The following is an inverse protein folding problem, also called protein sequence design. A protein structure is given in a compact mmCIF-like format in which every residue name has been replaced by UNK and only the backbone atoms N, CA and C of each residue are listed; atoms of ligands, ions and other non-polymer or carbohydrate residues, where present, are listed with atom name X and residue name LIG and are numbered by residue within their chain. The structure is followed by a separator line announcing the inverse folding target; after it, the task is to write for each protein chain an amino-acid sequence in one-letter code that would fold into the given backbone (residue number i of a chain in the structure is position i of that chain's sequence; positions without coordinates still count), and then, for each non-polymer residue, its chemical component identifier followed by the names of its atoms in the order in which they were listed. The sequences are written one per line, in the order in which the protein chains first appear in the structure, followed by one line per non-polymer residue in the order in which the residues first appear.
data_IF_996916000339
#
_entry.id   IF_996916000339
#
_cell.length_a   1.000
_cell.length_b   1.000
_cell.length_c   1.000
_cell.angle_alpha   90.00
_cell.angle_beta   90.00
_cell.angle_gamma   90.00
#
_symmetry.space_group_name_H-M   'P 1'
#
loop_
_entity.id
_entity.type
_entity.pdbx_description
1 polymer ?
#
# COMPACT_ATOMS: atom_id res chain seq x y z
N UNK A 1 22.03 -13.77 -23.24
CA UNK A 1 21.62 -12.64 -22.83
C UNK A 1 22.55 -12.09 -21.66
N UNK A 2 23.20 -11.12 -21.28
CA UNK A 2 23.96 -11.23 -20.07
C UNK A 2 22.97 -10.29 -19.10
N UNK A 3 22.90 -10.11 -17.71
CA UNK A 3 22.24 -10.08 -16.85
C UNK A 3 21.62 -8.55 -17.04
N UNK A 4 23.25 -7.70 -17.55
CA UNK A 4 22.95 -5.93 -17.38
C UNK A 4 21.61 -6.18 -18.95
N UNK A 5 21.53 -6.86 -19.79
CA UNK A 5 20.70 -6.53 -20.82
C UNK A 5 19.16 -7.17 -19.94
N UNK A 6 19.26 -7.96 -19.25
CA UNK A 6 17.66 -8.77 -18.83
C UNK A 6 17.00 -7.67 -17.59
N UNK A 7 18.16 -6.42 -16.72
CA UNK A 7 17.24 -5.50 -15.98
C UNK A 7 17.05 -4.05 -16.92
N UNK A 8 18.26 -4.39 -17.77
CA UNK A 8 17.86 -2.93 -18.71
C UNK A 8 16.21 -3.30 -19.25
N UNK A 9 15.54 -4.10 -20.13
CA UNK A 9 14.82 -4.73 -20.23
C UNK A 9 13.44 -4.54 -19.37
N UNK A 10 13.99 -5.01 -18.66
CA UNK A 10 12.68 -4.87 -17.45
C UNK A 10 12.37 -3.39 -17.02
N UNK A 11 13.86 -2.57 -16.84
CA UNK A 11 13.62 -1.29 -16.40
C UNK A 11 12.82 -0.36 -17.38
N UNK A 12 12.93 -0.49 -19.21
CA UNK A 12 11.83 -0.60 -20.09
C UNK A 12 10.82 -0.58 -19.75
N UNK A 13 10.21 -1.65 -19.30
CA UNK A 13 8.85 -2.51 -19.15
C UNK A 13 8.13 -1.43 -17.99
N UNK A 14 8.69 -1.62 -16.95
CA UNK A 14 8.82 -0.78 -15.67
C UNK A 14 8.42 0.71 -15.78
N UNK A 15 9.51 1.44 -16.76
CA UNK A 15 8.84 2.84 -17.16
C UNK A 15 7.97 3.26 -17.79
N UNK A 16 8.02 1.88 -19.20
CA UNK A 16 6.69 1.99 -19.99
C UNK A 16 5.57 2.17 -18.98
N UNK A 17 5.19 1.28 -18.07
CA UNK A 17 3.93 1.33 -17.04
C UNK A 17 3.98 2.11 -16.02
N UNK A 18 4.83 3.40 -15.78
CA UNK A 18 5.15 4.28 -14.65
C UNK A 18 5.73 4.40 -13.47
N UNK A 19 6.13 3.06 -13.61
CA UNK A 19 6.80 2.73 -12.36
C UNK A 19 8.42 3.06 -12.10
N UNK A 20 9.03 3.05 -11.41
CA UNK A 20 10.38 3.20 -11.15
C UNK A 20 11.60 2.01 -11.37
N UNK A 21 12.29 2.13 -12.32
CA UNK A 21 13.24 1.50 -12.56
C UNK A 21 13.84 0.47 -11.30
N UNK A 22 14.39 -0.54 -11.38
CA UNK A 22 15.12 -1.22 -10.08
C UNK A 22 15.77 -0.51 -9.59
N UNK A 23 16.67 0.00 -10.00
CA UNK A 23 17.87 1.76 -10.23
C UNK A 23 17.41 2.48 -9.14
N UNK A 24 15.97 3.16 -9.66
CA UNK A 24 15.31 3.81 -8.93
C UNK A 24 14.49 3.51 -7.67
N UNK A 25 14.11 2.73 -7.34
CA UNK A 25 13.05 2.32 -6.49
C UNK A 25 14.32 1.83 -5.48
N UNK A 26 15.55 1.68 -5.55
CA UNK A 26 16.52 1.07 -4.62
C UNK A 26 16.83 3.05 -4.16
N UNK A 27 17.36 3.55 -5.20
CA UNK A 27 17.39 5.03 -4.79
C UNK A 27 16.49 5.97 -3.78
N UNK A 28 15.23 6.41 -4.48
CA UNK A 28 14.32 6.86 -4.26
C UNK A 28 13.34 6.01 -2.83
N UNK A 29 13.39 5.22 -2.80
CA UNK A 29 12.51 4.29 -1.73
C UNK A 29 13.48 3.49 -0.68
N UNK A 30 14.32 2.95 -1.21
CA UNK A 30 15.38 2.10 -0.54
C UNK A 30 16.42 2.53 0.39
N UNK A 31 16.50 3.97 0.16
CA UNK A 31 17.77 5.00 0.63
C UNK A 31 16.74 5.21 2.50
N UNK A 32 15.46 5.24 2.75
CA UNK A 32 14.54 5.81 3.50
C UNK A 32 14.06 4.19 4.06
N UNK A 33 13.28 3.06 3.62
CA UNK A 33 12.90 1.74 3.63
C UNK A 33 13.73 0.89 3.51
N UNK A 34 13.02 -0.70 3.59
CA UNK A 34 13.57 -1.49 3.85
C UNK A 34 13.13 -1.99 2.46
N UNK A 35 13.59 -2.48 1.26
CA UNK A 35 13.30 -3.20 0.64
C UNK A 35 13.84 -4.63 0.07
N UNK A 36 13.12 -5.52 0.75
CA UNK A 36 13.19 -7.19 0.87
C UNK A 36 13.72 -7.58 -0.57
N UNK A 37 12.69 -7.50 -1.48
CA UNK A 37 13.13 -7.81 -2.91
C UNK A 37 12.91 -6.45 -4.16
N UNK A 38 13.37 -5.82 -4.30
CA UNK A 38 13.56 -4.66 -5.24
C UNK A 38 12.94 -4.94 -6.91
N UNK A 39 13.56 -6.32 -6.98
CA UNK A 39 13.28 -6.70 -8.74
C UNK A 39 11.46 -6.93 -8.72
N UNK A 40 10.60 -7.48 -7.68
CA UNK A 40 9.78 -7.58 -7.44
C UNK A 40 8.76 -6.75 -6.64
N UNK A 41 9.46 -5.87 -6.12
CA UNK A 41 8.58 -4.55 -5.93
C UNK A 41 8.36 -3.55 -7.22
N UNK A 42 7.34 -3.05 -7.44
CA UNK A 42 6.46 -1.73 -8.45
C UNK A 42 5.73 -1.13 -7.11
N UNK A 43 6.58 0.30 -7.90
CA UNK A 43 6.26 1.29 -6.83
C UNK A 43 6.26 2.50 -7.88
N UNK A 44 4.57 2.91 -8.48
CA UNK A 44 4.69 4.03 -9.38
C UNK A 44 5.37 5.28 -9.40
N UNK A 45 6.42 6.13 -10.04
CA UNK A 45 6.87 6.89 -10.03
C UNK A 45 7.10 8.14 -9.36
N UNK A 46 5.36 8.81 -9.56
CA UNK A 46 5.03 9.67 -8.85
C UNK A 46 4.00 9.19 -7.31
N UNK A 47 4.09 8.34 -6.52
CA UNK A 47 4.01 7.80 -5.45
C UNK A 47 4.43 8.66 -4.23
N UNK A 48 3.95 8.80 -3.53
CA UNK A 48 4.68 9.60 -2.45
C UNK A 48 4.67 8.59 -1.04
N UNK A 49 6.09 8.32 -0.79
CA UNK A 49 5.63 7.03 -0.07
C UNK A 49 6.74 7.86 1.29
N UNK A 50 6.32 7.60 2.65
CA UNK A 50 7.47 7.87 3.65
C UNK A 50 8.29 7.34 4.17
N UNK A 51 9.34 7.07 5.28
CA UNK A 51 9.97 6.24 5.29
C UNK A 51 9.78 5.08 6.86
N UNK A 52 10.48 4.61 6.83
CA UNK A 52 10.70 3.50 7.99
C UNK A 52 10.21 2.10 7.33
N UNK A 53 8.98 2.49 6.09
CA UNK A 53 8.60 1.63 5.95
C UNK A 53 9.20 0.24 5.90
N UNK A 54 8.27 -1.15 5.70
CA UNK A 54 9.33 -2.75 4.85
C UNK A 54 7.81 -3.13 4.12
N UNK A 55 9.39 -3.54 2.80
CA UNK A 55 8.57 -3.27 1.33
C UNK A 55 8.78 -5.01 1.07
N UNK A 56 7.70 -6.59 1.78
CA UNK A 56 8.04 -7.63 1.68
C UNK A 56 8.00 -7.93 -0.37
N UNK A 57 8.46 -9.23 -0.66
CA UNK A 57 8.61 -9.37 -2.02
C UNK A 57 6.84 -9.49 -2.67
N UNK A 58 7.18 -8.59 -4.01
CA UNK A 58 5.85 -8.68 -4.88
C UNK A 58 4.80 -7.70 -4.48
N UNK A 59 4.85 -5.86 -3.43
CA UNK A 59 4.16 -5.52 -3.14
C UNK A 59 4.29 -3.99 -4.55
N UNK A 60 3.08 -4.34 -4.75
CA UNK A 60 2.89 -3.26 -5.90
C UNK A 60 1.87 -1.91 -5.43
N UNK A 61 1.96 -0.97 -5.80
CA UNK A 61 2.08 0.47 -5.49
C UNK A 61 1.90 1.48 -6.72
N UNK A 62 0.96 1.10 -7.11
CA UNK A 62 0.28 1.83 -8.99
C UNK A 62 -0.64 3.49 -8.48
N UNK A 63 -0.56 3.74 -9.40
CA UNK A 63 -1.62 5.15 -9.94
C UNK A 63 -1.34 4.97 -11.35
N UNK A 64 -2.80 5.36 -11.92
CA UNK A 64 -3.04 5.48 -13.30
C UNK A 64 -3.99 6.45 -13.55
N UNK A 65 -3.75 7.51 -14.41
CA UNK A 65 -4.62 8.78 -14.52
C UNK A 65 -4.18 9.92 -13.83
N UNK A 66 -4.89 10.58 -13.38
CA UNK A 66 -4.76 12.18 -12.57
C UNK A 66 -5.29 11.31 -11.18
N UNK A 67 -4.50 9.94 -10.66
CA UNK A 67 -4.59 9.26 -9.24
C UNK A 67 -3.47 9.91 -8.39
N UNK A 68 -3.53 9.67 -7.49
CA UNK A 68 -2.57 9.75 -5.55
C UNK A 68 -2.76 8.73 -5.11
N UNK A 69 -1.62 8.73 -4.48
CA UNK A 69 -1.32 7.31 -3.56
C UNK A 69 -0.53 8.49 -2.34
N UNK A 70 -0.61 8.36 -1.18
CA UNK A 70 0.21 8.72 0.12
C UNK A 70 -0.01 7.48 0.87
N UNK A 71 1.33 7.35 1.27
CA UNK A 71 1.88 5.76 2.05
C UNK A 71 2.88 6.88 3.43
N UNK A 72 2.40 7.13 4.40
CA UNK A 72 2.96 7.36 5.73
C UNK A 72 4.30 6.48 6.11
N UNK A 73 4.74 6.83 7.37
CA UNK A 73 5.50 5.90 7.70
C UNK A 73 5.85 4.53 8.33
N UNK A 74 6.71 3.80 8.84
CA UNK A 74 6.74 2.82 9.10
C UNK A 74 5.86 1.54 9.29
N UNK A 75 5.38 1.48 7.96
CA UNK A 75 4.38 0.30 7.41
C UNK A 75 4.74 -0.41 7.32
N UNK A 76 4.07 -1.98 7.42
CA UNK A 76 4.73 -3.53 7.41
C UNK A 76 3.78 -3.97 5.79
N UNK A 77 4.28 -3.89 4.45
CA UNK A 77 3.75 -4.14 3.37
C UNK A 77 4.14 -5.76 3.57
N UNK A 78 3.62 -6.82 3.39
CA UNK A 78 3.95 -8.30 3.16
C UNK A 78 3.32 -8.50 1.59
N UNK A 79 4.16 -9.42 1.24
CA UNK A 79 3.99 -10.03 0.05
C UNK A 79 2.60 -9.70 -0.50
N UNK A 80 2.43 -9.44 -1.90
CA UNK A 80 1.24 -9.30 -2.55
C UNK A 80 0.33 -8.11 -2.06
N UNK A 81 0.93 -7.62 -1.20
CA UNK A 81 -0.17 -6.26 -1.18
C UNK A 81 -0.42 -5.45 -2.30
N UNK A 82 -1.22 -5.03 -2.40
CA UNK A 82 -1.50 -4.55 -4.14
C UNK A 82 -2.67 -2.80 -3.40
N UNK A 83 -1.73 -1.93 -3.66
CA UNK A 83 -2.69 -0.68 -3.94
C UNK A 83 -2.33 -0.27 -4.78
N UNK A 84 -3.87 0.40 -5.24
CA UNK A 84 -3.67 1.00 -6.99
C UNK A 84 -4.91 2.03 -6.62
N UNK A 85 -4.56 3.08 -6.84
CA UNK A 85 -5.49 4.29 -7.79
C UNK A 85 -5.50 4.48 -9.04
N UNK A 86 -6.95 4.94 -9.96
CA UNK A 86 -7.19 4.72 -10.73
C UNK A 86 -7.84 6.32 -11.05
N UNK A 87 -7.52 7.30 -11.31
CA UNK A 87 -8.50 8.58 -11.11
C UNK A 87 -8.93 8.93 -9.64
N UNK A 88 -8.26 7.89 -8.47
CA UNK A 88 -8.73 8.12 -7.13
C UNK A 88 -7.53 8.61 -6.61
N UNK A 89 -8.07 8.91 -4.73
CA UNK A 89 -6.86 9.07 -3.94
C UNK A 89 -6.77 8.06 -3.01
N UNK A 90 -5.80 7.37 -2.78
CA UNK A 90 -5.64 6.52 -1.70
C UNK A 90 -4.65 7.41 -0.53
N UNK A 91 -4.87 7.47 1.04
CA UNK A 91 -4.08 8.29 1.76
C UNK A 91 -3.98 7.66 3.29
N UNK A 92 -2.53 6.77 3.37
CA UNK A 92 -2.28 5.55 3.99
C UNK A 92 -1.64 6.56 5.52
N UNK A 93 -2.17 6.35 6.53
CA UNK A 93 -1.25 6.86 7.59
C UNK A 93 -0.44 6.11 8.04
N UNK A 94 0.44 5.69 9.39
CA UNK A 94 1.53 5.45 9.82
C UNK A 94 1.66 3.94 10.15
N UNK A 95 2.02 3.29 10.48
CA UNK A 95 2.29 1.88 11.66
C UNK A 95 1.69 0.53 11.08
N UNK A 96 0.86 1.10 9.74
CA UNK A 96 0.01 -0.08 9.33
C UNK A 96 0.35 -1.45 9.22
N UNK A 97 0.02 -3.04 9.54
CA UNK A 97 -0.31 -4.15 8.75
C UNK A 97 -0.68 -3.88 7.56
N UNK A 98 -0.12 -4.68 6.45
CA UNK A 98 -0.98 -4.90 5.66
C UNK A 98 -0.50 -6.04 4.86
N UNK A 99 -1.58 -6.64 4.20
CA UNK A 99 -1.16 -8.41 3.83
C UNK A 99 -0.69 -9.85 4.90
N UNK A 100 0.29 -10.40 5.23
CA UNK A 100 -0.15 -11.43 5.66
C UNK A 100 -1.46 -12.76 4.96
N UNK A 101 -0.83 -12.90 3.79
CA UNK A 101 -2.63 -13.41 3.27
C UNK A 101 -2.54 -13.14 1.60
N UNK A 102 -2.09 -11.53 1.84
CA UNK A 102 -2.82 -10.41 0.73
C UNK A 102 -3.64 -9.91 1.18
N UNK A 103 -3.35 -8.34 0.43
CA UNK A 103 -4.49 -7.21 0.54
C UNK A 103 -4.49 -6.55 -1.09
N UNK A 104 -6.06 -6.29 -1.47
CA UNK A 104 -6.07 -5.54 -2.01
C UNK A 104 -6.73 -3.90 -2.02
N UNK A 105 -6.00 -3.00 -2.23
CA UNK A 105 -6.52 -1.54 -1.94
C UNK A 105 -7.02 -1.05 -3.19
N UNK A 106 -8.09 -0.19 -3.35
CA UNK A 106 -8.61 0.20 -4.66
C UNK A 106 -9.79 1.07 -4.79
N UNK A 107 -8.64 2.83 -5.19
CA UNK A 107 -9.22 3.57 -5.61
C UNK A 107 -9.53 3.76 -7.13
N UNK A 108 -10.01 2.86 -7.74
CA UNK A 108 -10.34 2.62 -9.15
C UNK A 108 -11.40 3.22 -9.87
N UNK A 109 -12.25 4.20 -9.47
CA UNK A 109 -13.10 5.16 -10.02
C UNK A 109 -12.71 6.83 -10.02
N UNK A 110 -12.85 7.22 -11.19
CA UNK A 110 -12.99 8.65 -11.20
C UNK A 110 -13.44 9.29 -9.57
N UNK A 111 -12.49 10.00 -9.05
CA UNK A 111 -13.18 10.83 -7.85
C UNK A 111 -13.58 10.17 -6.49
N UNK A 112 -13.09 8.98 -6.77
CA UNK A 112 -12.60 7.84 -5.28
C UNK A 112 -12.10 8.34 -4.63
N UNK A 113 -11.94 8.13 -2.75
CA UNK A 113 -11.70 8.13 -2.43
C UNK A 113 -10.95 6.93 -1.12
N UNK A 114 -10.02 7.02 -0.81
CA UNK A 114 -9.68 6.00 0.58
C UNK A 114 -8.84 6.71 1.67
N UNK A 115 -9.26 6.91 2.81
CA UNK A 115 -8.02 7.12 3.81
C UNK A 115 -8.25 6.25 4.67
N UNK A 116 -6.80 5.58 5.42
CA UNK A 116 -6.37 4.85 6.01
C UNK A 116 -5.81 5.46 7.35
N UNK A 117 -6.44 5.27 8.29
CA UNK A 117 -5.82 6.09 9.37
C UNK A 117 -4.31 5.42 9.84
N UNK A 118 -3.89 5.17 11.79
CA UNK A 118 -2.97 5.11 11.53
C UNK A 118 -3.01 3.62 12.45
N UNK A 119 -1.67 3.14 12.64
CA UNK A 119 -2.08 1.67 13.60
C UNK A 119 -3.01 0.55 13.08
N UNK A 120 -3.44 0.26 12.40
CA UNK A 120 -4.46 -0.65 11.75
C UNK A 120 -3.65 -1.59 11.86
N UNK A 121 -4.77 -3.03 10.77
CA UNK A 121 -4.38 -4.04 10.85
C UNK A 121 -5.35 -4.55 9.76
N UNK A 122 -4.62 -4.86 8.47
CA UNK A 122 -5.64 -5.44 7.03
C UNK A 122 -4.89 -6.59 6.53
N UNK A 123 -5.46 -7.75 6.75
CA UNK A 123 -4.50 -9.09 6.63
C UNK A 123 -5.67 -10.15 6.30
N UNK A 124 -5.11 -11.12 5.57
CA UNK A 124 -5.48 -12.35 5.30
C UNK A 124 -6.08 -12.17 4.43
N UNK A 125 -6.14 -11.54 3.34
CA UNK A 125 -6.73 -11.53 1.72
C UNK A 125 -7.92 -10.67 1.84
N UNK A 126 -7.95 -9.42 2.84
CA UNK A 126 -9.02 -8.52 2.82
C UNK A 126 -8.71 -7.73 1.40
N UNK A 127 -10.12 -7.22 1.05
CA UNK A 127 -10.07 -6.41 -0.14
C UNK A 127 -10.74 -5.03 0.39
N UNK A 128 -10.21 -3.99 0.05
CA UNK A 128 -11.10 -2.43 0.59
C UNK A 128 -11.20 -1.76 -1.24
N UNK A 129 -12.64 -1.65 -1.31
CA UNK A 129 -13.08 -1.59 -3.03
C UNK A 129 -14.11 -0.04 -2.60
N UNK A 130 -13.49 1.11 -3.65
CA UNK A 130 -14.67 1.76 -2.65
C UNK A 130 -14.63 3.13 -3.43
N UNK A 131 -15.60 3.88 -3.23
CA UNK A 131 -15.29 5.14 -4.14
C UNK A 131 -15.69 6.40 -2.74
N UNK A 132 -15.89 5.82 -1.72
CA UNK A 132 -15.65 6.64 -0.68
C UNK A 132 -15.13 5.67 0.58
N UNK A 133 -14.52 5.16 0.90
CA UNK A 133 -14.05 4.59 2.68
C UNK A 133 -12.82 5.38 3.46
N UNK A 134 -13.76 5.43 4.40
CA UNK A 134 -12.56 6.17 5.92
C UNK A 134 -12.49 4.88 6.78
N UNK A 135 -11.46 4.35 7.10
CA UNK A 135 -10.72 3.40 8.09
C UNK A 135 -9.82 4.31 9.22
N UNK A 136 -10.51 4.25 10.25
CA UNK A 136 -9.84 5.09 11.25
C UNK A 136 -8.84 4.87 11.93
N UNK A 137 -7.73 5.43 13.04
CA UNK A 137 -6.77 5.16 13.49
C UNK A 137 -7.37 4.03 14.20
N UNK A 138 -6.36 2.70 14.43
CA UNK A 138 -6.84 1.27 15.03
C UNK A 138 -7.57 0.46 14.48
N UNK A 139 -8.35 0.67 13.25
CA UNK A 139 -9.20 -0.22 12.72
C UNK A 139 -8.58 -1.62 12.25
N UNK A 140 -9.18 -2.60 12.00
CA UNK A 140 -9.08 -3.59 11.93
C UNK A 140 -9.61 -4.49 11.33
N UNK A 141 -9.36 -5.20 9.53
CA UNK A 141 -9.62 -5.71 8.99
C UNK A 141 -8.83 -7.12 8.85
N UNK A 142 -9.72 -8.50 9.30
CA UNK A 142 -8.74 -9.72 9.14
C UNK A 142 -10.03 -10.70 8.76
N UNK A 143 -9.02 -11.49 7.55
CA UNK A 143 -9.88 -12.51 6.60
C UNK A 143 -9.94 -12.24 5.28
N UNK A 144 -10.84 -12.83 4.16
CA UNK A 144 -11.59 -12.36 3.31
C UNK A 144 -12.62 -11.86 3.63
N UNK A 145 -12.39 -10.46 3.67
CA UNK A 145 -13.49 -9.55 3.95
C UNK A 145 -13.32 -8.01 2.95
N UNK A 146 -14.48 -7.69 2.14
CA UNK A 146 -14.36 -7.03 1.28
C UNK A 146 -15.22 -6.16 2.16
N UNK A 147 -14.38 -4.90 1.92
CA UNK A 147 -15.18 -3.36 2.67
C UNK A 147 -14.86 -2.09 1.25
N UNK A 148 -16.21 -2.10 1.29
CA UNK A 148 -16.94 -0.87 -0.20
C UNK A 148 -18.12 -0.02 0.80
N UNK A 149 -17.05 1.46 0.84
CA UNK A 149 -18.15 1.96 0.97
C UNK A 149 -18.50 2.44 2.45
N UNK A 150 -17.16 2.61 3.20
CA UNK A 150 -17.13 2.17 4.80
C UNK A 150 -16.38 2.97 5.34
N UNK A 151 -17.43 3.36 6.77
CA UNK A 151 -16.54 4.58 7.71
C UNK A 151 -16.44 3.62 9.20
N UNK A 152 -15.12 3.74 9.44
CA UNK A 152 -15.10 2.95 10.43
C UNK A 152 -14.10 4.49 11.08
N UNK A 153 -15.03 4.66 12.38
CA UNK A 153 -14.31 5.47 13.55
C UNK A 153 -12.93 5.30 13.88
N UNK A 154 -12.24 6.39 14.63
CA UNK A 154 -11.14 6.25 15.04
C UNK A 154 -11.18 5.06 16.38
N UNK A 155 -10.08 4.16 17.17
CA UNK A 155 -9.89 3.73 18.27
C UNK A 155 -8.50 4.00 18.67
N UNK A 156 -8.17 3.24 19.79
CA UNK A 156 -6.96 2.59 19.97
C UNK A 156 -5.93 2.13 19.23
N UNK A 157 -4.35 1.81 18.76
CA UNK A 157 -3.64 1.07 18.25
C UNK A 157 -4.12 -0.33 18.51
N UNK A 158 -4.03 -1.22 17.75
CA UNK A 158 -4.17 -2.37 17.18
C UNK A 158 -3.22 -3.45 18.66
N UNK A 159 -1.89 -2.73 19.07
CA UNK A 159 -1.31 -3.20 19.65
C UNK A 159 -2.21 -3.10 21.62
N UNK A 160 -3.27 -1.93 21.22
CA UNK A 160 -3.78 -1.81 22.91
C UNK A 160 -4.13 -3.02 24.07
N UNK A 161 -3.08 -3.15 25.00
CA UNK A 161 -3.67 -4.43 25.68
C UNK A 161 -4.96 -4.62 25.96
N UNK A 162 -5.90 -3.63 25.98
CA UNK A 162 -7.30 -3.55 26.00
C UNK A 162 -8.19 -3.85 24.74
N UNK A 163 -8.78 -5.06 24.88
CA UNK A 163 -9.30 -5.13 23.10
C UNK A 163 -10.48 -4.04 23.03
N UNK A 164 -11.11 -3.65 24.22
CA UNK A 164 -12.21 -3.02 23.49
C UNK A 164 -12.32 -1.19 23.59
N UNK A 165 -10.82 -1.05 23.54
CA UNK A 165 -10.31 0.14 23.08
C UNK A 165 -9.72 0.05 21.49
N UNK A 166 -9.41 -0.75 21.36
CA UNK A 166 -9.01 -0.78 19.48
C UNK A 166 -10.21 -0.12 19.09
N UNK A 167 -9.41 -0.13 17.77
CA UNK A 167 -10.08 0.46 16.87
C UNK A 167 -11.30 -0.36 16.23
N UNK A 168 -12.54 -0.10 15.62
CA UNK A 168 -13.45 -0.46 15.42
C UNK A 168 -13.05 -1.94 14.29
N UNK A 169 -13.86 -3.11 14.19
CA UNK A 169 -13.70 -4.21 13.60
C UNK A 169 -14.75 -4.23 11.94
#
# INVERSE_FOLDING_TARGET
MTFDVIVQQMNEYRTACGFFTVQETLQHIGSTNTLLDPFSTLISSSAHIGSGNIFYPGVIIEELGEAYISLGNNNRLYANTMILADGGQILIGDANQFGDGGLTIKANTPGSSITIGNGGRYLLGAQILSHSTVLGKGSQILGAITVQDCILTAGADYRNPDPDLRGVF
#
